data_IF_763463578371
#
_entry.id   IF_763463578371
#
_cell.length_a   1.000
_cell.length_b   1.000
_cell.length_c   1.000
_cell.angle_alpha   90.00
_cell.angle_beta   90.00
_cell.angle_gamma   90.00
#
_symmetry.space_group_name_H-M   'P 1'
#
loop_
_entity.id
_entity.type
_entity.pdbx_description
1 polymer ?
#
# COMPACT_ATOMS: atom_id res chain seq x y z
N UNK A 1 16.24 -12.05 11.01
CA UNK A 1 15.40 -12.46 11.60
C UNK A 1 15.49 -11.35 12.91
N UNK A 2 16.29 -10.65 12.69
CA UNK A 2 17.21 -10.19 14.05
C UNK A 2 17.24 -8.86 14.67
N UNK A 3 16.14 -7.90 13.70
CA UNK A 3 15.68 -6.71 13.50
C UNK A 3 14.83 -6.43 14.17
N UNK A 4 14.01 -6.46 15.84
CA UNK A 4 12.87 -6.15 16.54
C UNK A 4 12.35 -4.68 16.69
N UNK A 5 12.89 -4.12 15.77
CA UNK A 5 12.98 -2.41 15.58
C UNK A 5 11.98 -2.17 14.64
N UNK A 6 11.46 -3.40 13.76
CA UNK A 6 11.07 -3.15 12.12
C UNK A 6 10.22 -4.04 12.30
N UNK A 7 9.23 -4.00 11.74
CA UNK A 7 8.09 -4.94 11.54
C UNK A 7 6.65 -4.73 11.14
N UNK A 8 6.03 -4.20 12.46
CA UNK A 8 4.48 -3.46 11.81
C UNK A 8 4.55 -1.79 12.71
N UNK A 9 3.83 -1.19 10.76
CA UNK A 9 3.68 0.20 11.16
C UNK A 9 2.05 0.54 11.09
N UNK A 10 1.48 1.00 11.90
CA UNK A 10 -0.39 1.49 11.75
C UNK A 10 -0.04 3.19 11.50
N UNK A 11 -0.57 3.96 10.18
CA UNK A 11 -0.23 5.19 10.32
C UNK A 11 -1.77 5.45 9.90
N UNK A 12 -2.16 7.08 10.34
CA UNK A 12 -2.83 7.82 9.33
C UNK A 12 -1.59 8.98 8.78
N UNK A 13 -2.27 9.39 7.35
CA UNK A 13 -1.16 10.50 6.83
C UNK A 13 -2.07 11.21 6.36
N UNK A 14 -1.88 12.62 5.88
CA UNK A 14 -2.53 13.57 5.23
C UNK A 14 -3.46 13.35 4.46
N UNK A 15 -2.57 12.58 3.32
CA UNK A 15 -3.27 11.44 2.36
C UNK A 15 -3.76 9.96 2.40
N UNK A 16 -4.38 9.53 3.53
CA UNK A 16 -4.74 8.25 3.89
C UNK A 16 -4.30 7.36 5.29
N UNK A 17 -4.90 6.29 5.48
CA UNK A 17 -4.35 5.43 6.65
C UNK A 17 -3.46 3.95 5.89
N UNK A 18 -2.99 3.47 6.14
CA UNK A 18 -2.47 2.45 5.95
C UNK A 18 -1.31 1.58 7.29
N UNK A 19 -1.70 0.21 7.32
CA UNK A 19 -0.93 -0.57 7.61
C UNK A 19 0.33 -1.36 7.01
N UNK A 20 1.63 -1.04 7.34
CA UNK A 20 2.82 -1.66 6.79
C UNK A 20 3.66 -3.02 7.38
N UNK A 21 3.80 -3.53 6.75
CA UNK A 21 4.74 -5.20 6.92
C UNK A 21 6.08 -4.78 6.78
N UNK A 22 7.58 -5.03 7.33
CA UNK A 22 8.32 -5.29 7.19
C UNK A 22 8.70 -3.47 7.03
N UNK A 23 8.87 -3.06 7.54
CA UNK A 23 9.05 -1.46 7.95
C UNK A 23 10.30 -1.34 8.50
N UNK A 24 10.93 -0.40 7.88
CA UNK A 24 13.17 -0.22 8.66
C UNK A 24 12.19 1.40 9.36
N UNK A 25 12.84 1.10 11.01
CA UNK A 25 12.71 1.99 12.15
C UNK A 25 13.48 3.48 11.13
N UNK A 26 13.94 3.38 10.27
CA UNK A 26 14.97 4.56 10.31
C UNK A 26 14.83 5.09 8.60
N UNK A 27 13.41 5.28 7.87
CA UNK A 27 13.48 6.28 7.02
C UNK A 27 12.00 7.09 7.44
N UNK A 28 12.17 8.66 7.93
CA UNK A 28 11.57 9.48 7.61
C UNK A 28 11.21 9.67 6.10
N UNK A 29 10.41 8.98 5.93
CA UNK A 29 9.54 8.76 3.92
C UNK A 29 10.89 7.68 3.48
N UNK A 30 10.46 7.15 2.14
CA UNK A 30 10.86 5.93 1.40
C UNK A 30 10.04 4.70 1.95
N UNK A 31 10.21 3.79 0.59
CA UNK A 31 9.78 2.59 0.80
C UNK A 31 10.95 1.93 1.32
N UNK A 32 11.03 0.60 2.66
CA UNK A 32 12.06 -0.62 2.59
C UNK A 32 11.77 -1.81 1.59
N UNK A 33 12.43 -1.91 0.98
CA UNK A 33 13.05 -3.15 0.29
C UNK A 33 12.28 -4.64 0.79
N UNK A 34 10.88 -5.34 0.25
CA UNK A 34 10.22 -6.12 0.91
C UNK A 34 9.50 -5.61 1.97
N UNK A 35 8.64 -4.08 1.76
CA UNK A 35 8.00 -4.31 2.58
C UNK A 35 6.16 -4.27 1.85
N UNK A 36 5.32 -4.70 2.77
CA UNK A 36 4.01 -4.80 2.26
C UNK A 36 3.51 -3.65 2.87
N UNK A 37 2.41 -3.08 1.76
CA UNK A 37 1.41 -2.49 2.05
C UNK A 37 0.29 -2.97 2.30
N UNK A 38 -0.57 -2.21 3.22
CA UNK A 38 -2.61 -2.79 3.37
C UNK A 38 -2.72 -0.95 3.61
N UNK A 39 -3.64 -0.16 2.38
CA UNK A 39 -3.74 1.21 2.23
C UNK A 39 -4.87 1.23 1.73
N UNK A 40 -5.51 2.38 2.25
CA UNK A 40 -6.14 3.30 1.29
C UNK A 40 -5.85 4.16 0.76
N UNK A 41 -6.42 4.79 -0.58
CA UNK A 41 -5.64 5.82 -1.21
C UNK A 41 -6.66 7.01 -1.69
N UNK A 42 -5.53 8.20 -1.18
CA UNK A 42 -6.36 9.35 -1.31
C UNK A 42 -6.82 9.39 -3.05
N UNK A 43 -8.20 10.37 -2.99
CA UNK A 43 -8.97 10.96 -3.79
C UNK A 43 -7.98 11.19 -5.20
N UNK A 44 -6.93 11.80 -5.21
CA UNK A 44 -5.77 12.45 -5.93
C UNK A 44 -4.52 11.39 -6.69
N UNK A 45 -5.19 10.17 -5.93
CA UNK A 45 -3.72 8.61 -6.45
C UNK A 45 -4.59 8.43 -7.90
N UNK A 46 -3.16 8.51 -8.58
CA UNK A 46 -3.31 7.98 -10.25
C UNK A 46 -3.39 6.18 -10.25
N UNK A 47 -3.58 6.13 -9.28
CA UNK A 47 -4.09 4.70 -8.75
C UNK A 47 -4.55 4.31 -8.10
N UNK A 48 -6.11 3.33 -8.44
CA UNK A 48 -7.18 3.21 -7.62
C UNK A 48 -7.37 3.80 -6.55
N UNK A 49 -7.73 5.30 -7.16
CA UNK A 49 -8.21 6.33 -6.12
C UNK A 49 -9.47 5.97 -5.39
N UNK A 50 -9.72 6.85 -3.91
CA UNK A 50 -10.50 6.15 -2.92
C UNK A 50 -10.57 4.91 -2.54
N UNK A 51 -9.40 3.63 -3.71
CA UNK A 51 -9.60 2.39 -3.21
C UNK A 51 -9.20 1.96 -1.88
N UNK A 52 -9.44 0.35 -1.94
CA UNK A 52 -7.99 -0.74 -1.03
C UNK A 52 -7.70 -0.95 -1.75
N UNK A 53 -6.36 -0.87 -1.40
CA UNK A 53 -4.67 -1.84 -2.30
C UNK A 53 -4.13 -2.80 -1.01
N UNK A 54 -3.50 -3.74 -1.69
CA UNK A 54 -2.20 -4.68 -1.10
C UNK A 54 -1.86 -5.03 -2.00
N UNK A 55 -0.53 -4.32 -1.49
CA UNK A 55 1.03 -3.97 -2.75
C UNK A 55 2.25 -3.97 -2.01
N UNK A 56 3.74 -4.43 -2.54
CA UNK A 56 4.74 -4.43 -2.41
C UNK A 56 4.98 -2.41 -2.36
N UNK A 57 5.79 -2.10 -1.19
CA UNK A 57 5.82 -0.94 -1.11
C UNK A 57 6.43 -0.04 -1.91
N UNK A 58 7.18 -0.28 -2.48
CA UNK A 58 7.50 -0.11 -4.01
C UNK A 58 6.32 0.42 -5.20
N UNK A 59 5.79 -0.48 -5.15
CA UNK A 59 4.33 -1.09 -6.47
C UNK A 59 2.56 0.35 -5.95
N UNK A 60 3.11 0.71 -5.13
CA UNK A 60 1.82 1.20 -4.58
C UNK A 60 1.25 2.38 -5.51
N UNK A 61 2.37 3.01 -6.16
CA UNK A 61 1.90 4.12 -7.28
C UNK A 61 2.36 3.80 -8.70
N UNK A 62 2.47 2.55 -8.38
CA UNK A 62 2.99 1.88 -10.35
C UNK A 62 1.50 1.06 -10.55
N UNK A 63 1.32 1.56 -12.23
CA UNK A 63 -0.10 0.48 -12.58
C UNK A 63 0.35 -0.91 -12.43
N UNK A 64 -0.95 -1.92 -12.61
CA UNK A 64 -1.50 -3.31 -12.44
C UNK A 64 -0.17 -3.85 -11.85
N UNK A 65 -0.10 -3.48 -10.49
CA UNK A 65 0.40 -3.71 -9.26
C UNK A 65 -0.44 -4.13 -7.94
N UNK A 66 -0.37 -5.50 -7.73
CA UNK A 66 -0.93 -5.95 -6.19
C UNK A 66 -2.46 -6.26 -6.52
N UNK A 67 -2.74 -6.01 -5.37
CA UNK A 67 -4.56 -6.58 -5.06
C UNK A 67 -5.15 -5.01 -5.01
N UNK A 68 -6.20 -4.87 -5.88
CA UNK A 68 -6.98 -3.77 -5.83
C UNK A 68 -8.67 -3.92 -5.45
N UNK A 69 -9.16 -3.33 -4.22
CA UNK A 69 -10.75 -3.37 -4.70
C UNK A 69 -10.51 -1.48 -4.76
N UNK A 70 -11.58 -1.65 -6.06
CA UNK A 70 -12.47 -0.37 -6.85
C UNK A 70 -13.08 0.43 -5.10
N UNK A 71 -13.00 2.04 -5.22
CA UNK A 71 -13.84 2.58 -4.32
C UNK A 71 -15.75 2.38 -4.32
N UNK A 72 -15.69 2.04 -5.16
CA UNK A 72 -17.15 1.37 -5.20
C UNK A 72 -17.43 -0.03 -4.61
N UNK A 73 -16.56 -0.35 -4.11
CA UNK A 73 -16.56 -2.16 -3.97
C UNK A 73 -16.99 -2.96 -4.85
N UNK A 74 -16.94 -2.97 -6.23
CA UNK A 74 -17.68 -3.36 -7.34
C UNK A 74 -16.63 -4.56 -7.85
N UNK A 75 -15.14 -3.64 -8.22
CA UNK A 75 -14.36 -4.15 -9.15
C UNK A 75 -13.40 -4.47 -8.37
N UNK A 76 -12.96 -6.15 -8.57
CA UNK A 76 -11.30 -6.57 -7.58
C UNK A 76 -10.26 -6.40 -8.78
N UNK A 77 -8.97 -6.34 -8.77
CA UNK A 77 -8.35 -6.31 -9.95
C UNK A 77 -6.46 -6.42 -8.99
N UNK A 78 -6.02 -7.71 -9.81
CA UNK A 78 -5.02 -8.03 -9.11
C UNK A 78 -4.08 -8.11 -10.56
N UNK A 79 -2.98 -7.75 -10.53
CA UNK A 79 -1.46 -7.04 -11.42
C UNK A 79 -1.74 -6.92 -13.01
N UNK A 80 -3.24 -6.26 -12.73
CA UNK A 80 -3.84 -5.31 -14.35
C UNK A 80 -4.95 -6.74 -14.33
N UNK A 81 -5.53 -7.42 -13.89
CA UNK A 81 -6.22 -8.73 -14.67
C UNK A 81 -7.92 -7.97 -13.76
N UNK A 82 -8.86 -7.43 -14.00
CA UNK A 82 -10.20 -7.46 -13.74
C UNK A 82 -10.78 -9.31 -13.21
N UNK A 83 -11.36 -8.76 -11.51
CA UNK A 83 -11.94 -10.22 -11.69
C UNK A 83 -13.38 -10.07 -11.35
#
# INVERSE_FOLDING_TARGET
>A
LNDNRAGLRIARQVNGAGIYLGTNPATDGGTTAGQWNIITTPTNSEQNPLGFTICLGTDATKNNRGLRISADGNTLTFNGRTL
#
